data_IF_248733604185
#
_entry.id   IF_248733604185
#
_cell.length_a   1.000
_cell.length_b   1.000
_cell.length_c   1.000
_cell.angle_alpha   90.00
_cell.angle_beta   90.00
_cell.angle_gamma   90.00
#
_symmetry.space_group_name_H-M   'P 1'
#
loop_
_entity.id
_entity.type
_entity.pdbx_description
1 polymer ?
#
# COMPACT_ATOMS: atom_id res chain seq x y z
N UNK A 1 39.85 31.42 23.58
CA UNK A 1 39.60 30.38 22.40
C UNK A 1 38.46 29.74 23.00
N UNK A 2 37.39 29.94 22.66
CA UNK A 2 36.25 29.03 22.65
C UNK A 2 35.77 27.57 22.01
N UNK A 3 35.86 26.67 22.81
CA UNK A 3 36.21 25.22 22.62
C UNK A 3 34.85 24.92 21.84
N UNK A 4 34.64 24.75 20.58
CA UNK A 4 33.79 24.35 19.40
C UNK A 4 33.48 22.61 20.22
N UNK A 5 32.25 22.67 20.92
CA UNK A 5 31.78 21.48 21.02
C UNK A 5 31.64 21.02 19.98
N UNK A 6 32.05 19.75 19.80
CA UNK A 6 31.28 18.65 18.73
C UNK A 6 30.24 18.42 19.23
N UNK A 7 28.95 18.88 18.54
CA UNK A 7 28.08 18.37 18.42
C UNK A 7 27.78 16.53 17.88
N UNK A 8 27.93 16.05 19.27
CA UNK A 8 27.64 14.53 18.70
C UNK A 8 26.83 14.58 18.11
N UNK A 9 26.35 13.47 17.36
CA UNK A 9 25.20 13.37 16.42
C UNK A 9 24.22 12.81 17.49
N UNK A 10 22.25 12.69 17.00
CA UNK A 10 22.12 11.85 17.76
C UNK A 10 22.11 10.63 17.50
N UNK A 11 22.93 9.84 16.33
CA UNK A 11 23.01 9.17 16.06
C UNK A 11 23.65 8.30 16.66
N UNK A 12 24.98 8.75 16.98
CA UNK A 12 26.28 8.54 17.50
C UNK A 12 25.73 8.22 19.26
N UNK A 13 24.28 8.73 20.03
CA UNK A 13 24.24 9.34 21.19
C UNK A 13 23.57 8.14 21.33
N UNK A 14 22.50 7.63 20.30
CA UNK A 14 21.27 5.93 20.25
C UNK A 14 22.24 4.79 20.14
N UNK A 15 23.01 5.65 19.45
CA UNK A 15 24.27 3.83 18.71
C UNK A 15 24.91 3.07 20.49
N UNK A 16 25.53 4.20 20.80
CA UNK A 16 25.68 3.60 22.75
C UNK A 16 25.36 3.43 23.71
N UNK A 17 23.83 3.65 23.50
CA UNK A 17 22.78 3.56 24.77
C UNK A 17 21.70 2.74 24.64
N UNK A 18 22.15 1.38 25.58
CA UNK A 18 21.10 0.27 26.08
C UNK A 18 19.65 0.62 26.37
N UNK A 19 18.94 -0.42 25.50
CA UNK A 19 17.46 0.53 25.21
C UNK A 19 16.92 0.49 27.32
N UNK A 20 16.62 1.94 27.52
CA UNK A 20 16.33 2.28 28.96
C UNK A 20 14.61 2.13 29.23
N UNK A 21 13.94 1.80 28.43
CA UNK A 21 12.09 1.49 28.21
C UNK A 21 12.25 0.37 27.63
N UNK A 22 10.96 -0.35 27.99
CA UNK A 22 10.29 -1.52 28.36
C UNK A 22 8.62 -1.07 27.80
N UNK A 23 8.24 -1.43 26.43
CA UNK A 23 6.92 -1.64 25.74
C UNK A 23 6.36 -2.24 25.97
N UNK A 24 5.38 -2.40 26.84
CA UNK A 24 4.59 -3.26 27.07
C UNK A 24 2.99 -3.56 26.09
N UNK A 25 2.77 -4.50 25.55
CA UNK A 25 1.56 -4.36 24.29
C UNK A 25 0.30 -5.40 25.23
N UNK A 26 -0.87 -5.23 23.91
CA UNK A 26 -1.97 -5.97 24.37
C UNK A 26 -1.61 -7.18 24.94
N UNK A 27 -0.89 -7.89 23.97
CA UNK A 27 -0.49 -9.43 24.11
C UNK A 27 0.23 -9.32 24.92
N UNK A 28 0.76 -9.05 25.93
CA UNK A 28 1.65 -9.39 27.21
C UNK A 28 3.36 -9.39 26.39
N UNK A 29 3.14 -8.90 25.40
CA UNK A 29 4.70 -8.76 24.43
C UNK A 29 5.78 -7.43 24.91
N UNK A 30 6.94 -7.44 25.53
CA UNK A 30 7.58 -6.60 26.04
C UNK A 30 8.65 -6.75 24.87
N UNK A 31 8.69 -5.28 24.29
CA UNK A 31 9.66 -4.74 23.38
C UNK A 31 10.12 -3.81 23.98
N UNK A 32 12.27 -4.01 23.45
CA UNK A 32 12.85 -2.91 24.28
C UNK A 32 12.84 -1.20 23.30
N UNK A 33 13.28 -0.37 23.93
CA UNK A 33 12.92 0.78 23.18
C UNK A 33 13.99 1.96 23.79
N UNK A 34 14.24 3.03 23.33
CA UNK A 34 15.06 4.33 23.42
C UNK A 34 14.30 5.47 23.61
N UNK A 35 14.25 5.11 25.57
CA UNK A 35 13.28 6.13 25.92
C UNK A 35 13.27 7.72 24.96
N UNK A 36 14.67 8.30 25.27
CA UNK A 36 14.90 9.82 24.03
C UNK A 36 14.05 9.53 22.91
N UNK A 37 14.03 8.87 22.02
CA UNK A 37 13.92 8.64 20.50
C UNK A 37 12.38 8.42 21.06
N UNK A 38 11.58 8.15 21.65
CA UNK A 38 10.09 7.99 21.45
C UNK A 38 9.40 9.33 22.23
N UNK A 39 10.56 9.76 23.29
CA UNK A 39 10.26 10.78 23.86
C UNK A 39 10.22 12.71 23.01
N UNK A 40 10.86 12.27 21.75
CA UNK A 40 11.06 12.89 20.67
C UNK A 40 10.14 12.95 19.80
N UNK A 41 9.94 11.92 19.43
CA UNK A 41 8.45 11.45 18.17
C UNK A 41 7.21 11.71 18.75
N UNK A 42 6.79 10.79 20.19
CA UNK A 42 5.55 10.73 20.33
C UNK A 42 5.01 11.68 21.68
N UNK A 43 4.25 12.25 20.79
CA UNK A 43 3.36 13.18 22.39
C UNK A 43 2.70 12.36 23.13
N UNK A 44 2.31 11.36 23.16
CA UNK A 44 1.87 10.70 24.38
C UNK A 44 3.14 10.65 25.42
N UNK A 45 3.70 10.03 24.97
CA UNK A 45 5.29 9.77 25.79
C UNK A 45 5.86 10.88 26.54
N UNK A 46 5.75 11.68 25.46
CA UNK A 46 6.41 12.95 26.19
C UNK A 46 5.87 13.69 27.47
N UNK A 47 4.30 13.10 27.36
CA UNK A 47 3.67 13.66 28.69
C UNK A 47 3.64 12.28 29.98
N UNK A 48 3.96 10.90 29.39
CA UNK A 48 4.26 10.30 30.54
C UNK A 48 4.75 10.25 31.70
N UNK A 49 4.36 9.81 32.90
CA UNK A 49 5.19 9.58 33.90
C UNK A 49 6.70 9.12 33.60
N UNK A 50 8.10 9.66 34.54
CA UNK A 50 9.14 9.10 34.49
C UNK A 50 9.11 7.70 34.78
N UNK A 51 8.75 7.11 34.08
CA UNK A 51 9.14 5.31 33.93
C UNK A 51 9.45 4.51 32.90
N UNK A 52 10.02 3.31 33.45
CA UNK A 52 10.95 2.79 32.44
C UNK A 52 10.10 1.50 31.57
N UNK A 53 8.74 1.62 32.05
CA UNK A 53 7.53 0.86 31.06
C UNK A 53 6.71 1.73 30.75
N UNK A 54 6.59 1.56 28.99
CA UNK A 54 5.32 2.42 28.66
C UNK A 54 4.11 0.79 28.53
N UNK A 55 3.26 1.06 29.25
CA UNK A 55 2.12 -0.17 28.87
C UNK A 55 0.87 0.59 28.04
N UNK A 56 1.06 -0.11 27.00
CA UNK A 56 -0.15 -0.22 25.83
C UNK A 56 -1.07 -0.90 25.75
N UNK A 57 -0.94 -2.21 26.70
CA UNK A 57 -1.88 -2.67 27.08
C UNK A 57 -3.35 -2.41 27.10
N UNK A 58 -3.64 -1.42 27.68
CA UNK A 58 -5.21 -1.13 27.14
C UNK A 58 -5.18 0.31 25.81
N UNK A 59 -4.24 0.33 24.84
CA UNK A 59 -4.75 1.22 23.96
C UNK A 59 -5.34 0.32 22.53
N UNK A 60 -6.75 1.04 22.49
CA UNK A 60 -7.36 0.49 21.90
C UNK A 60 -7.35 1.30 20.33
N UNK A 61 -7.07 0.85 18.80
CA UNK A 61 -7.16 1.47 17.54
C UNK A 61 -7.97 1.13 17.24
N UNK A 62 -8.90 1.99 16.47
CA UNK A 62 -9.90 1.14 15.55
C UNK A 62 -10.86 0.15 16.65
N UNK A 63 -10.77 0.54 18.09
CA UNK A 63 -11.78 -0.37 19.27
C UNK A 63 -10.94 -2.03 18.91
N UNK A 64 -9.60 -2.22 18.67
CA UNK A 64 -8.80 -3.37 18.73
C UNK A 64 -7.74 -2.79 19.06
N UNK A 65 -7.28 -4.00 20.16
CA UNK A 65 -6.15 -4.00 21.00
C UNK A 65 -4.81 -3.80 19.75
N UNK A 66 -4.07 -2.97 19.87
CA UNK A 66 -2.76 -3.03 18.90
C UNK A 66 -1.63 -4.50 18.65
N UNK A 67 -1.54 -4.77 18.05
CA UNK A 67 -0.84 -5.96 18.01
C UNK A 67 0.49 -5.38 18.09
N UNK A 68 1.29 -6.36 18.79
CA UNK A 68 3.34 -6.42 18.90
C UNK A 68 3.82 -6.21 17.82
N UNK A 69 2.98 -6.82 16.54
CA UNK A 69 3.49 -6.52 15.50
C UNK A 69 4.08 -5.60 14.77
N UNK A 70 2.67 -4.42 14.84
CA UNK A 70 2.67 -2.56 14.50
C UNK A 70 3.44 -2.05 15.29
N UNK A 71 3.41 -2.41 16.41
CA UNK A 71 4.40 -1.51 17.10
C UNK A 71 5.58 -1.74 17.28
N UNK A 72 6.08 -2.93 16.92
CA UNK A 72 7.65 -3.10 16.74
C UNK A 72 8.01 -2.62 15.26
N UNK A 73 6.98 -2.84 14.73
CA UNK A 73 6.99 -2.02 12.72
C UNK A 73 7.29 -1.05 13.06
N UNK A 74 6.45 0.07 13.32
CA UNK A 74 6.62 1.63 13.79
C UNK A 74 7.55 1.82 14.94
N UNK A 75 7.99 1.43 15.60
CA UNK A 75 9.60 1.64 16.17
C UNK A 75 10.77 1.38 15.39
N UNK A 76 10.55 0.25 14.54
CA UNK A 76 11.94 0.21 13.30
C UNK A 76 12.24 1.08 12.46
N UNK A 77 10.33 1.42 12.34
CA UNK A 77 10.66 2.77 10.79
C UNK A 77 10.76 4.56 12.08
N UNK A 78 10.53 4.26 13.15
CA UNK A 78 11.03 5.41 14.07
C UNK A 78 12.30 5.88 14.29
N UNK A 79 13.11 4.07 14.46
CA UNK A 79 14.80 4.43 14.71
C UNK A 79 15.24 4.59 13.46
N UNK A 80 15.26 4.17 12.23
CA UNK A 80 15.34 4.26 10.69
C UNK A 80 15.13 5.08 10.53
N UNK A 81 14.18 6.23 10.52
CA UNK A 81 13.97 7.57 9.96
C UNK A 81 15.18 8.32 10.84
N UNK A 82 15.49 8.02 12.47
CA UNK A 82 16.75 9.01 13.07
C UNK A 82 18.08 8.66 12.46
N UNK A 83 18.45 7.61 12.11
CA UNK A 83 19.85 7.37 11.79
C UNK A 83 20.18 6.68 12.99
N UNK A 84 19.31 6.28 13.93
CA UNK A 84 19.68 5.97 15.56
C UNK A 84 20.48 4.68 15.19
N UNK A 85 21.41 4.25 15.80
CA UNK A 85 21.68 2.94 15.82
C UNK A 85 22.41 2.13 14.69
N UNK A 86 22.92 3.08 13.45
CA UNK A 86 23.23 2.72 12.32
C UNK A 86 22.83 1.00 12.16
N UNK A 87 20.91 1.28 12.44
CA UNK A 87 19.70 0.80 11.54
C UNK A 87 20.35 0.96 10.03
N UNK A 88 20.49 0.34 9.55
CA UNK A 88 20.27 -0.03 7.98
C UNK A 88 18.64 0.11 7.93
N UNK A 89 17.84 1.05 7.03
CA UNK A 89 16.68 0.82 7.25
C UNK A 89 16.27 -0.43 5.93
N UNK A 90 15.65 -1.50 7.10
CA UNK A 90 15.74 -3.07 6.49
C UNK A 90 15.03 -2.39 5.22
N UNK A 91 14.84 -2.54 3.80
CA UNK A 91 14.46 -2.09 3.00
C UNK A 91 13.24 -2.84 2.73
N UNK A 92 12.08 -3.22 3.46
CA UNK A 92 11.18 -4.72 3.90
C UNK A 92 9.79 -3.03 3.13
N UNK A 93 10.28 -3.06 2.11
CA UNK A 93 9.10 -1.96 1.07
C UNK A 93 8.99 -3.43 0.52
N UNK A 94 7.22 -3.93 0.87
CA UNK A 94 6.78 -5.67 0.42
C UNK A 94 6.99 -6.24 1.77
N UNK A 95 7.00 -6.72 3.04
CA UNK A 95 6.81 -7.20 3.92
C UNK A 95 5.85 -6.88 5.22
N UNK A 96 5.01 -6.05 4.84
CA UNK A 96 4.04 -5.52 5.38
C UNK A 96 2.63 -5.45 4.40
N UNK A 97 1.71 -6.59 5.10
CA UNK A 97 -0.04 -6.36 4.36
C UNK A 97 -0.52 -4.88 4.51
N UNK A 98 -1.09 -4.61 3.73
CA UNK A 98 -2.17 -3.46 3.81
C UNK A 98 -2.57 -3.75 5.04
N UNK A 99 -3.56 -4.12 5.92
CA UNK A 99 -4.15 -4.30 7.46
C UNK A 99 -3.11 -3.74 8.08
N UNK A 100 -1.61 -4.58 8.04
CA UNK A 100 -0.98 -4.28 9.11
C UNK A 100 -0.24 -2.62 9.20
N UNK A 101 -0.20 -2.63 7.99
CA UNK A 101 0.00 -0.98 7.23
C UNK A 101 -1.07 -0.04 7.75
N UNK A 102 -1.88 -0.63 7.70
CA UNK A 102 -3.00 0.38 7.64
C UNK A 102 -2.82 0.58 9.92
N UNK A 103 -3.14 -0.56 10.38
CA UNK A 103 -2.80 -0.67 12.05
C UNK A 103 -1.30 0.23 12.32
N UNK A 104 -0.14 0.19 11.67
CA UNK A 104 0.78 0.41 11.68
C UNK A 104 0.49 2.62 11.78
N UNK A 105 -0.12 2.79 10.59
CA UNK A 105 -0.40 4.32 10.80
C UNK A 105 -1.18 4.43 11.57
N UNK A 106 -2.35 3.94 12.41
CA UNK A 106 -3.55 4.24 13.10
C UNK A 106 -2.82 4.40 14.89
N UNK A 107 -1.97 3.44 15.05
CA UNK A 107 -1.33 3.08 15.91
C UNK A 107 0.00 4.50 16.21
N UNK A 108 0.29 4.89 15.20
CA UNK A 108 1.59 5.71 15.17
C UNK A 108 0.22 7.26 15.03
N UNK A 109 -0.67 7.54 14.68
CA UNK A 109 -1.58 8.72 14.90
C UNK A 109 -1.93 8.55 16.32
N UNK A 110 -2.65 7.61 16.75
CA UNK A 110 -2.66 7.52 18.25
C UNK A 110 -1.74 7.58 19.67
N UNK A 111 -0.83 7.38 19.23
CA UNK A 111 0.40 7.81 20.14
C UNK A 111 1.12 9.30 19.69
N UNK A 112 0.35 9.48 18.84
CA UNK A 112 1.11 10.93 18.21
C UNK A 112 2.16 11.26 17.67
N UNK A 113 2.55 9.92 16.94
CA UNK A 113 3.78 10.37 16.18
C UNK A 113 3.87 11.32 15.54
N UNK A 114 5.03 12.01 15.06
CA UNK A 114 5.37 13.02 14.79
C UNK A 114 4.82 12.89 12.96
N UNK A 115 4.61 14.11 12.62
CA UNK A 115 4.12 14.18 10.86
C UNK A 115 5.28 13.41 10.04
N UNK A 116 6.49 13.37 10.13
CA UNK A 116 7.76 13.05 9.85
C UNK A 116 7.53 11.87 9.96
N UNK A 117 7.38 10.96 10.79
CA UNK A 117 6.69 9.19 10.95
C UNK A 117 5.71 9.14 10.22
N UNK A 118 4.64 9.25 10.43
CA UNK A 118 3.14 9.47 9.77
C UNK A 118 3.76 9.65 7.75
N UNK A 119 4.82 10.31 7.47
CA UNK A 119 4.84 11.18 6.07
C UNK A 119 5.41 9.62 5.44
N UNK A 120 6.44 8.93 6.35
CA UNK A 120 7.38 8.02 6.32
C UNK A 120 6.65 6.31 6.03
N UNK A 121 5.81 6.49 7.24
CA UNK A 121 5.22 4.95 7.16
C UNK A 121 4.39 5.18 5.67
N UNK A 122 3.28 6.33 5.44
CA UNK A 122 2.96 6.97 4.52
C UNK A 122 3.53 6.51 2.91
N UNK A 123 4.83 7.17 2.75
CA UNK A 123 5.87 6.30 2.26
C UNK A 123 5.86 5.43 2.19
N UNK A 124 5.82 4.33 2.72
CA UNK A 124 6.06 2.43 2.70
C UNK A 124 5.08 1.63 2.40
N UNK A 125 3.68 2.72 2.43
CA UNK A 125 2.63 2.52 1.86
C UNK A 125 2.37 2.95 0.21
N UNK A 126 2.82 3.72 0.02
CA UNK A 126 3.15 4.77 -0.79
C UNK A 126 4.22 3.53 -1.83
N UNK A 127 5.29 3.57 -1.15
CA UNK A 127 6.23 2.59 -1.91
C UNK A 127 6.81 1.64 -1.89
N UNK A 128 6.15 0.34 -0.86
CA UNK A 128 6.19 -0.84 -0.72
C UNK A 128 5.24 -1.07 -1.87
N UNK A 129 6.28 -1.75 -3.17
CA UNK A 129 5.99 -1.40 -4.45
C UNK A 129 4.98 -1.60 -5.38
N UNK A 130 4.21 -1.84 -5.23
CA UNK A 130 2.89 -3.30 -4.88
C UNK A 130 1.88 -2.97 -3.43
N UNK A 131 1.42 -2.22 -3.65
CA UNK A 131 0.02 -1.82 -2.86
C UNK A 131 -0.88 -2.95 -3.19
N UNK A 132 -0.72 -3.99 -2.79
CA UNK A 132 -0.92 -5.51 -3.26
C UNK A 132 -2.82 -5.27 -2.64
N UNK A 133 -3.55 -5.36 -3.86
CA UNK A 133 -4.99 -5.10 -3.50
C UNK A 133 -5.03 -7.07 -3.51
N UNK A 134 -4.68 -7.77 -2.44
CA UNK A 134 -4.84 -9.02 -2.11
C UNK A 134 -6.54 -9.19 -2.09
N UNK A 135 -6.82 -10.25 -3.38
CA UNK A 135 -7.88 -10.28 -3.68
C UNK A 135 -7.70 -11.94 -3.55
N UNK A 136 -8.96 -12.61 -2.82
CA UNK A 136 -8.60 -14.37 -2.90
C UNK A 136 -9.77 -14.38 -3.22
N UNK A 137 -10.17 -15.77 -4.16
CA UNK A 137 -10.89 -16.43 -4.09
C UNK A 137 -10.58 -17.59 -4.50
N UNK A 138 -11.85 -18.77 -4.20
CA UNK A 138 -12.16 -20.60 -4.57
C UNK A 138 -11.24 -20.44 -5.99
N UNK A 139 -10.59 -21.09 -6.24
CA UNK A 139 -10.33 -22.09 -7.64
C UNK A 139 -11.22 -23.00 -8.10
N UNK A 140 -12.01 -22.38 -9.30
CA UNK A 140 -12.56 -23.37 -9.92
C UNK A 140 -12.08 -24.63 -10.36
N UNK A 141 -11.59 -25.48 -9.46
CA UNK A 141 -10.65 -26.64 -9.54
C UNK A 141 -11.44 -27.52 -11.11
N UNK A 142 -11.39 -27.41 -12.14
CA UNK A 142 -12.04 -28.30 -13.38
C UNK A 142 -11.65 -29.36 -13.33
N UNK A 143 -12.25 -30.47 -12.04
CA UNK A 143 -11.72 -31.85 -12.05
C UNK A 143 -11.69 -32.54 -13.15
N UNK A 144 -10.82 -32.70 -14.14
CA UNK A 144 -10.06 -34.12 -14.26
C UNK A 144 -8.92 -34.69 -13.42
N UNK A 145 -9.35 -35.56 -12.64
CA UNK A 145 -8.77 -36.57 -11.69
C UNK A 145 -9.90 -37.04 -10.93
N UNK A 146 -10.99 -38.18 -11.67
CA UNK A 146 -11.24 -38.68 -10.49
C UNK A 146 -10.11 -40.26 -9.89
N UNK A 147 -10.25 -40.91 -9.07
CA UNK A 147 -9.41 -41.88 -8.49
C UNK A 147 -8.09 -42.42 -8.13
N UNK A 148 -7.75 -41.24 -7.18
CA UNK A 148 -7.03 -42.22 -6.01
C UNK A 148 -6.76 -41.00 -4.47
N UNK A 149 -7.25 -40.68 -3.78
CA UNK A 149 -7.03 -40.85 -2.10
C UNK A 149 -8.15 -40.82 -1.57
N UNK A 150 -8.38 -42.27 -1.25
CA UNK A 150 -9.39 -42.58 -0.18
C UNK A 150 -8.53 -43.62 0.73
N UNK A 151 -7.87 -42.89 1.40
CA UNK A 151 -6.70 -43.81 2.77
C UNK A 151 -5.56 -43.07 2.93
N UNK A 152 -5.59 -41.88 4.02
CA UNK A 152 -4.47 -41.49 5.55
C UNK A 152 -5.49 -40.51 6.32
N UNK A 153 -6.25 -41.42 6.91
CA UNK A 153 -6.86 -40.23 7.83
C UNK A 153 -5.92 -40.72 9.37
N UNK A 154 -5.38 -40.26 9.71
CA UNK A 154 -4.45 -40.14 11.72
C UNK A 154 -3.31 -39.46 11.04
N UNK A 155 -2.77 -38.09 11.37
CA UNK A 155 -2.11 -37.34 12.28
C UNK A 155 -1.93 -36.10 11.82
N UNK A 156 -3.21 -35.12 11.41
CA UNK A 156 -3.15 -33.88 10.74
C UNK A 156 -3.55 -32.90 11.62
N UNK A 157 -3.12 -32.99 13.28
CA UNK A 157 -4.07 -32.06 14.07
C UNK A 157 -2.71 -30.98 14.64
N UNK A 158 -1.25 -31.32 14.03
CA UNK A 158 -0.42 -30.22 14.53
C UNK A 158 0.23 -29.34 13.22
N UNK A 159 -0.48 -29.20 11.81
CA UNK A 159 0.18 -28.68 10.71
C UNK A 159 -0.50 -27.69 10.53
N UNK A 160 -1.98 -27.15 11.25
CA UNK A 160 -2.96 -26.53 10.85
C UNK A 160 -2.44 -24.92 10.43
N UNK A 161 -1.57 -25.06 10.51
CA UNK A 161 -0.92 -23.48 10.80
C UNK A 161 -0.24 -22.50 9.67
N UNK A 162 0.07 -23.82 8.54
CA UNK A 162 0.80 -23.46 7.41
C UNK A 162 0.59 -24.09 5.86
N UNK A 163 -0.37 -24.68 6.01
CA UNK A 163 -1.32 -24.94 5.06
C UNK A 163 -2.02 -23.50 4.22
N UNK A 164 -1.39 -23.08 3.26
CA UNK A 164 -2.84 -21.72 2.28
C UNK A 164 -3.65 -22.91 1.98
N UNK A 165 -5.10 -22.80 1.84
CA UNK A 165 -5.85 -23.24 1.38
C UNK A 165 -5.44 -23.62 -0.42
N UNK A 166 -5.31 -25.14 -0.27
CA UNK A 166 -5.01 -25.88 -1.91
C UNK A 166 -5.86 -25.04 -2.52
N UNK A 167 -6.18 -24.08 -3.43
CA UNK A 167 -6.99 -23.31 -3.95
C UNK A 167 -7.28 -21.97 -4.14
N UNK A 168 -6.72 -21.39 -3.24
CA UNK A 168 -6.79 -19.42 -2.83
C UNK A 168 -5.84 -19.48 -3.88
N UNK A 169 -6.23 -18.38 -5.06
CA UNK A 169 -5.37 -17.65 -5.82
C UNK A 169 -5.79 -16.25 -5.77
N UNK A 170 -4.06 -15.55 -4.90
CA UNK A 170 -4.27 -14.02 -5.09
C UNK A 170 -4.07 -13.46 -6.13
N UNK A 171 -5.06 -12.39 -6.49
CA UNK A 171 -4.44 -11.28 -7.48
C UNK A 171 -3.62 -10.22 -6.21
N UNK A 172 -2.84 -9.90 -7.00
CA UNK A 172 -2.34 -8.22 -6.52
C UNK A 172 -1.48 -7.15 -7.90
N UNK A 173 -2.68 -6.24 -7.57
CA UNK A 173 -2.66 -5.09 -8.19
C UNK A 173 -2.04 -4.07 -7.67
N UNK A 174 -1.31 -3.08 -8.23
CA UNK A 174 -0.54 -2.10 -7.64
C UNK A 174 -1.09 -0.39 -7.84
N UNK A 175 -1.39 0.37 -6.99
CA UNK A 175 -1.50 1.28 -6.97
C UNK A 175 -1.18 2.28 -8.44
N UNK A 176 0.08 2.49 -8.32
CA UNK A 176 0.99 3.20 -9.48
C UNK A 176 0.84 2.36 -11.07
N UNK A 177 -0.17 1.17 -11.09
CA UNK A 177 -0.25 0.65 -12.21
C UNK A 177 -1.21 1.18 -12.97
N UNK A 178 -1.36 0.92 -14.38
CA UNK A 178 -3.28 1.14 -14.83
C UNK A 178 -3.67 -0.28 -15.04
N UNK A 179 -4.93 -0.36 -14.80
CA UNK A 179 -5.44 -1.99 -15.02
C UNK A 179 -6.03 -1.36 -16.27
N UNK A 180 -6.29 -2.59 -17.10
CA UNK A 180 -7.35 -2.73 -18.38
C UNK A 180 -8.49 -3.81 -18.00
N UNK A 181 -8.86 -4.02 -17.90
CA UNK A 181 -10.54 -5.12 -18.36
C UNK A 181 -10.86 -5.36 -19.48
N UNK A 182 -10.52 -6.59 -20.41
CA UNK A 182 -11.01 -7.06 -21.34
C UNK A 182 -11.84 -8.11 -21.64
N UNK A 183 -12.89 -7.42 -21.71
CA UNK A 183 -14.05 -9.07 -22.25
C UNK A 183 -13.34 -9.48 -23.64
N UNK A 184 -13.41 -10.61 -23.57
CA UNK A 184 -12.94 -11.43 -24.91
C UNK A 184 -14.58 -12.25 -25.19
N UNK A 185 -15.57 -11.61 -25.34
CA UNK A 185 -16.64 -12.39 -26.03
C UNK A 185 -16.09 -12.72 -27.40
N UNK A 186 -16.50 -14.31 -27.49
CA UNK A 186 -15.54 -15.11 -28.21
C UNK A 186 -16.12 -15.05 -29.86
N UNK A 187 -17.09 -14.32 -30.02
CA UNK A 187 -17.09 -14.01 -31.47
C UNK A 187 -16.31 -13.34 -32.86
N UNK A 188 -14.86 -12.41 -31.82
CA UNK A 188 -13.47 -12.30 -32.48
C UNK A 188 -12.47 -13.59 -32.27
N UNK A 189 -12.37 -14.30 -33.50
CA UNK A 189 -11.62 -15.66 -33.80
C UNK A 189 -10.42 -14.83 -33.56
N UNK A 190 -9.37 -14.64 -32.05
CA UNK A 190 -8.69 -15.06 -32.34
C UNK A 190 -7.80 -16.39 -32.63
N UNK A 191 -7.74 -17.10 -33.46
CA UNK A 191 -7.51 -18.25 -33.64
C UNK A 191 -6.18 -18.86 -33.01
N UNK A 192 -5.67 -18.70 -31.84
CA UNK A 192 -5.22 -19.69 -31.27
C UNK A 192 -5.15 -21.37 -31.01
N UNK A 193 -4.95 -21.92 -32.08
CA UNK A 193 -5.45 -23.70 -31.82
C UNK A 193 -6.82 -24.31 -32.01
N UNK A 194 -6.88 -25.08 -33.18
CA UNK A 194 -8.39 -25.71 -33.38
C UNK A 194 -9.07 -26.14 -32.11
N UNK A 195 -9.65 -25.66 -31.29
CA UNK A 195 -10.40 -25.68 -30.16
C UNK A 195 -11.85 -25.07 -29.89
N UNK A 196 -12.94 -25.04 -30.60
CA UNK A 196 -14.01 -24.82 -30.48
C UNK A 196 -14.76 -25.01 -29.12
N UNK A 197 -14.56 -24.12 -28.08
CA UNK A 197 -15.50 -23.98 -26.96
C UNK A 197 -16.46 -22.96 -27.06
N UNK A 198 -17.25 -24.07 -26.55
CA UNK A 198 -18.93 -22.84 -26.25
C UNK A 198 -18.48 -22.09 -25.16
N UNK A 199 -17.81 -21.41 -24.80
CA UNK A 199 -17.24 -21.26 -23.25
C UNK A 199 -18.21 -19.47 -22.76
N UNK A 200 -18.08 -19.69 -21.31
CA UNK A 200 -18.73 -18.57 -20.42
C UNK A 200 -17.94 -17.34 -20.90
N UNK A 201 -17.65 -15.98 -20.73
CA UNK A 201 -17.10 -14.84 -20.80
C UNK A 201 -16.10 -15.37 -20.67
N UNK A 202 -15.06 -14.92 -20.32
CA UNK A 202 -14.32 -14.99 -19.61
C UNK A 202 -13.24 -13.36 -19.65
N UNK A 203 -13.39 -12.79 -18.70
CA UNK A 203 -12.79 -11.79 -18.14
C UNK A 203 -11.52 -11.81 -17.86
N UNK A 204 -10.54 -10.69 -18.60
CA UNK A 204 -9.48 -10.85 -18.89
C UNK A 204 -8.46 -9.43 -17.75
N UNK A 205 -7.71 -9.60 -16.98
CA UNK A 205 -7.31 -8.67 -16.34
C UNK A 205 -5.71 -8.42 -16.79
N UNK A 206 -5.55 -6.81 -17.55
CA UNK A 206 -4.24 -6.49 -18.20
C UNK A 206 -3.68 -5.60 -17.49
N UNK A 207 -2.39 -5.35 -16.90
CA UNK A 207 -1.29 -4.41 -16.61
C UNK A 207 -1.15 -3.62 -17.31
N UNK A 208 -0.93 -2.36 -17.21
CA UNK A 208 -0.18 -1.64 -18.63
C UNK A 208 1.05 -0.70 -17.63
N UNK A 209 2.15 -1.09 -17.57
CA UNK A 209 3.14 -0.13 -17.33
C UNK A 209 3.03 0.47 -17.82
N UNK A 210 4.11 1.94 -18.20
CA UNK A 210 4.25 2.85 -18.98
C UNK A 210 5.39 2.51 -20.19
N UNK A 211 6.38 1.55 -19.63
CA UNK A 211 7.38 1.38 -20.57
C UNK A 211 7.04 -0.49 -20.82
N UNK A 212 6.10 -1.18 -20.54
CA UNK A 212 5.87 -2.52 -21.27
C UNK A 212 4.79 -2.77 -21.75
N UNK A 213 4.84 -3.66 -22.65
CA UNK A 213 3.46 -4.08 -22.70
C UNK A 213 2.43 -5.04 -21.65
N UNK A 214 1.19 -4.92 -22.38
CA UNK A 214 0.54 -4.98 -21.21
C UNK A 214 0.33 -6.85 -21.17
N UNK A 215 0.79 -6.90 -19.39
CA UNK A 215 0.75 -8.03 -18.84
C UNK A 215 -0.60 -8.53 -18.24
N UNK A 216 -0.80 -10.29 -18.87
CA UNK A 216 -1.63 -10.90 -18.65
C UNK A 216 -1.82 -11.20 -17.25
N UNK A 217 -2.66 -10.37 -16.61
CA UNK A 217 -2.42 -11.06 -14.73
C UNK A 217 -3.14 -12.24 -14.49
N UNK A 218 -4.67 -11.73 -15.15
CA UNK A 218 -5.53 -13.01 -14.27
C UNK A 218 -6.47 -13.14 -15.05
N UNK A 219 -6.93 -14.37 -15.60
CA UNK A 219 -8.62 -15.14 -16.01
C UNK A 219 -9.63 -15.10 -15.15
N UNK A 220 -10.57 -14.42 -14.82
CA UNK A 220 -11.73 -14.39 -13.95
C UNK A 220 -13.08 -14.77 -14.29
N UNK A 221 -13.82 -15.70 -13.79
CA UNK A 221 -15.15 -15.57 -14.00
C UNK A 221 -15.80 -13.96 -13.79
N UNK A 222 -16.98 -14.22 -13.67
CA UNK A 222 -18.21 -13.01 -13.83
C UNK A 222 -18.08 -12.33 -12.29
N UNK A 223 -18.17 -13.35 -11.12
CA UNK A 223 -18.24 -13.44 -10.33
C UNK A 223 -17.52 -13.38 -8.96
N UNK A 224 -15.96 -14.03 -9.59
CA UNK A 224 -14.55 -13.39 -9.34
C UNK A 224 -14.12 -11.87 -9.74
N UNK A 225 -14.33 -11.54 -10.83
CA UNK A 225 -14.51 -10.07 -10.46
C UNK A 225 -16.01 -9.41 -9.91
N UNK A 226 -16.66 -9.72 -9.81
CA UNK A 226 -17.61 -9.00 -8.78
C UNK A 226 -16.92 -9.12 -7.48
N UNK A 227 -16.49 -10.17 -6.97
CA UNK A 227 -15.74 -9.97 -5.88
C UNK A 227 -14.64 -9.30 -5.48
N UNK A 228 -13.69 -9.50 -6.68
CA UNK A 228 -12.41 -8.41 -7.01
C UNK A 228 -13.04 -6.99 -6.93
N UNK A 229 -13.74 -6.74 -7.34
CA UNK A 229 -14.55 -4.74 -7.30
C UNK A 229 -14.89 -4.52 -6.38
N UNK A 230 -15.16 -5.57 -5.35
CA UNK A 230 -15.96 -5.32 -4.06
C UNK A 230 -14.59 -4.96 -2.93
N UNK A 231 -13.81 -5.92 -3.16
CA UNK A 231 -12.54 -6.18 -2.27
C UNK A 231 -12.06 -4.76 -2.42
N UNK A 232 -11.81 -4.14 -3.74
CA UNK A 232 -11.11 -3.40 -4.37
C UNK A 232 -11.70 -2.08 -3.92
N UNK A 233 -13.22 -2.10 -3.93
CA UNK A 233 -13.46 -0.87 -3.49
C UNK A 233 -13.52 -0.60 -1.73
N UNK A 234 -13.72 -1.89 -0.80
CA UNK A 234 -13.44 -1.51 0.36
C UNK A 234 -11.95 -1.41 0.84
N UNK A 235 -10.94 -1.70 0.23
CA UNK A 235 -9.00 -1.51 0.52
C UNK A 235 -9.24 0.34 0.10
N UNK A 236 -9.70 0.67 -1.06
CA UNK A 236 -9.28 1.86 -1.89
C UNK A 236 -10.09 3.10 -0.77
N UNK A 237 -11.18 2.54 -0.25
CA UNK A 237 -12.22 3.39 0.66
C UNK A 237 -11.09 3.66 1.83
N UNK A 238 -10.71 2.61 2.53
CA UNK A 238 -9.72 2.64 3.82
C UNK A 238 -8.89 3.32 3.73
N UNK A 239 -7.94 3.57 2.55
CA UNK A 239 -7.14 4.36 2.45
C UNK A 239 -7.04 5.28 1.72
N UNK A 240 -8.44 5.93 1.05
CA UNK A 240 -8.31 7.67 1.26
C UNK A 240 -8.87 8.35 2.26
N UNK A 241 -9.33 7.19 3.30
CA UNK A 241 -9.88 7.52 4.41
C UNK A 241 -8.66 7.91 5.58
N UNK A 242 -7.90 7.25 5.62
CA UNK A 242 -6.88 7.42 6.35
C UNK A 242 -5.91 8.58 5.71
N UNK A 243 -5.93 8.68 4.46
CA UNK A 243 -5.13 9.56 3.49
C UNK A 243 -5.54 11.03 3.65
N UNK A 244 -6.80 10.81 4.56
CA UNK A 244 -7.55 12.60 4.24
C UNK A 244 -7.52 12.78 6.25
N UNK A 245 -8.20 11.58 6.61
CA UNK A 245 -8.31 11.56 8.21
C UNK A 245 -6.71 12.50 8.97
N UNK A 246 -5.23 11.64 7.84
CA UNK A 246 -4.69 12.12 8.69
C UNK A 246 -3.47 13.07 7.37
N UNK A 247 -4.22 13.20 6.57
CA UNK A 247 -3.45 14.40 6.23
C UNK A 247 -2.63 14.24 4.80
N UNK A 248 -2.34 13.05 4.94
CA UNK A 248 -1.24 12.11 4.24
C UNK A 248 -1.65 12.26 2.43
N UNK A 249 -0.98 13.27 2.00
CA UNK A 249 -0.45 13.75 0.25
C UNK A 249 -0.07 12.62 -0.16
N UNK A 250 1.10 11.76 0.39
CA UNK A 250 1.86 10.80 -0.35
C UNK A 250 1.15 9.43 -0.46
N UNK A 251 0.29 9.50 0.24
CA UNK A 251 -0.67 8.51 0.27
C UNK A 251 -2.17 8.49 -0.88
N UNK A 252 -2.42 9.72 -0.08
CA UNK A 252 -3.74 10.23 -1.36
C UNK A 252 -3.46 10.25 -2.85
N UNK A 253 -2.18 10.66 -3.14
CA UNK A 253 -1.90 11.04 -4.86
C UNK A 253 -1.41 9.73 -5.38
N UNK A 254 -0.90 8.51 -5.10
CA UNK A 254 -0.78 7.29 -5.56
C UNK A 254 -2.78 6.80 -5.86
N UNK A 255 -2.70 6.59 -4.73
CA UNK A 255 -4.83 5.96 -4.84
C UNK A 255 -5.81 7.28 -5.42
N UNK A 256 -5.64 8.41 -5.29
CA UNK A 256 -6.46 9.42 -6.39
C UNK A 256 -6.23 8.99 -8.35
N UNK A 257 -4.60 8.67 -8.29
CA UNK A 257 -4.05 8.37 -9.99
C UNK A 257 -4.57 6.88 -10.01
N UNK A 258 -4.87 6.06 -8.87
CA UNK A 258 -5.50 4.74 -9.58
C UNK A 258 -6.39 4.55 -9.58
N UNK A 259 -7.36 5.60 -8.67
CA UNK A 259 -8.97 5.87 -9.31
C UNK A 259 -9.08 6.12 -10.53
N UNK A 260 -8.61 7.35 -10.67
CA UNK A 260 -9.09 8.01 -12.15
C UNK A 260 -8.20 6.92 -13.12
N UNK A 261 -7.54 6.30 -13.05
CA UNK A 261 -6.66 5.50 -14.57
C UNK A 261 -7.41 4.43 -14.55
N UNK A 262 -7.53 3.49 -13.63
CA UNK A 262 -8.68 2.62 -13.47
C UNK A 262 -10.36 2.34 -13.26
N UNK A 263 -10.37 3.70 -13.07
CA UNK A 263 -11.88 3.81 -12.79
C UNK A 263 -12.58 3.90 -14.52
N UNK A 264 -12.11 4.92 -14.84
CA UNK A 264 -12.20 5.21 -16.12
C UNK A 264 -11.81 3.81 -17.25
N UNK A 265 -11.18 3.15 -17.24
CA UNK A 265 -10.94 2.14 -17.97
C UNK A 265 -12.06 0.76 -17.22
N UNK A 266 -12.31 0.78 -16.39
CA UNK A 266 -13.19 -0.05 -15.77
C UNK A 266 -14.47 0.35 -16.34
N UNK A 267 -14.93 1.11 -16.16
CA UNK A 267 -16.63 1.92 -16.66
C UNK A 267 -16.43 1.93 -18.24
N UNK A 268 -15.72 2.66 -18.66
CA UNK A 268 -16.32 3.05 -20.55
C UNK A 268 -16.73 1.28 -21.18
N UNK A 269 -15.58 0.23 -20.78
CA UNK A 269 -15.84 -0.60 -21.40
C UNK A 269 -17.14 -2.14 -20.88
N UNK A 270 -17.71 -1.25 -20.15
CA UNK A 270 -18.65 -2.80 -19.66
C UNK A 270 -19.62 -2.12 -19.50
N UNK A 271 -20.79 -2.47 -20.33
CA UNK A 271 -22.06 -1.98 -20.60
C UNK A 271 -22.58 -0.68 -20.90
N UNK A 272 -23.09 -0.12 -21.52
CA UNK A 272 -23.53 1.33 -22.04
C UNK A 272 -24.71 1.38 -21.37
N UNK A 273 -25.19 1.81 -20.38
CA UNK A 273 -26.67 2.41 -19.79
C UNK A 273 -26.27 1.72 -18.19
N UNK A 274 -25.11 1.31 -18.27
CA UNK A 274 -25.28 0.38 -16.29
C UNK A 274 -23.64 0.93 -16.04
N UNK A 275 -24.25 2.22 -15.02
CA UNK A 275 -22.98 3.20 -14.44
C UNK A 275 -21.88 2.02 -13.89
N UNK A 276 -21.04 0.96 -14.01
CA UNK A 276 -20.11 0.51 -12.91
C UNK A 276 -20.11 1.10 -11.51
N UNK A 277 -19.90 2.71 -11.83
CA UNK A 277 -20.01 3.14 -10.74
C UNK A 277 -20.79 3.37 -9.77
N UNK A 278 -22.09 2.65 -9.47
CA UNK A 278 -22.52 2.57 -7.96
C UNK A 278 -21.31 2.22 -6.89
N UNK A 279 -19.91 1.73 -7.92
CA UNK A 279 -19.19 1.68 -6.75
C UNK A 279 -18.53 3.13 -6.28
N UNK A 280 -19.00 3.82 -6.59
CA UNK A 280 -18.96 5.29 -6.17
C UNK A 280 -18.97 5.93 -4.92
N UNK A 281 -20.36 5.05 -3.77
CA UNK A 281 -20.76 4.84 -2.64
C UNK A 281 -19.31 4.10 -2.44
N UNK A 282 -19.06 2.79 -2.70
CA UNK A 282 -18.37 2.40 -2.15
C UNK A 282 -17.06 2.63 -2.13
N UNK A 283 -16.29 3.61 -3.02
CA UNK A 283 -14.84 4.27 -2.29
C UNK A 283 -15.25 5.12 -1.99
N UNK A 284 -15.67 6.20 -2.34
CA UNK A 284 -16.12 7.97 -1.80
C UNK A 284 -17.38 7.41 -0.42
N UNK A 285 -17.12 6.71 0.43
CA UNK A 285 -18.15 6.65 1.29
C UNK A 285 -18.54 7.80 2.26
N UNK A 286 -19.39 7.67 2.75
CA UNK A 286 -19.52 9.19 4.36
C UNK A 286 -18.20 9.03 4.81
N UNK A 287 -17.58 8.39 5.27
CA UNK A 287 -16.73 8.27 6.02
C UNK A 287 -15.61 9.22 5.09
N UNK A 288 -15.05 8.74 3.97
CA UNK A 288 -14.53 9.29 3.63
C UNK A 288 -14.83 10.44 3.19
N UNK A 289 -16.20 11.40 2.48
CA UNK A 289 -16.16 12.50 2.29
C UNK A 289 -16.16 13.13 3.65
N UNK A 290 -16.61 12.57 4.41
CA UNK A 290 -16.37 13.60 5.77
C UNK A 290 -15.26 13.78 6.58
N UNK A 291 -14.31 12.89 6.50
CA UNK A 291 -12.90 12.98 6.51
C UNK A 291 -12.04 13.62 5.70
N UNK A 292 -12.96 14.30 4.24
CA UNK A 292 -12.30 14.99 2.93
C UNK A 292 -13.07 16.35 3.39
N UNK A 293 -13.77 17.08 4.41
CA UNK A 293 -14.29 18.03 5.01
C UNK A 293 -15.74 18.07 3.90
N UNK A 294 -16.21 17.14 3.96
CA UNK A 294 -18.07 17.01 3.12
C UNK A 294 -17.82 17.81 1.80
N UNK A 295 -16.19 17.20 1.01
CA UNK A 295 -16.07 17.42 -0.57
C UNK A 295 -16.49 16.34 -1.16
N UNK A 296 -17.41 16.53 -2.31
CA UNK A 296 -17.98 15.74 -3.37
C UNK A 296 -16.70 15.01 -3.93
N UNK A 297 -17.27 13.57 -4.15
CA UNK A 297 -16.04 12.65 -4.84
C UNK A 297 -15.94 13.05 -5.76
N UNK A 298 -16.26 13.79 -6.77
CA UNK A 298 -16.37 14.39 -8.03
C UNK A 298 -15.51 15.45 -7.45
N UNK A 299 -15.64 16.13 -6.86
CA UNK A 299 -14.85 17.86 -5.94
C UNK A 299 -13.23 16.69 -5.80
N UNK A 300 -13.07 15.58 -4.78
CA UNK A 300 -12.19 15.44 -4.84
C UNK A 300 -11.08 15.11 -6.08
N UNK A 301 -11.29 14.35 -6.79
CA UNK A 301 -11.03 13.85 -8.00
C UNK A 301 -10.48 15.48 -9.01
N UNK A 302 -11.79 16.10 -9.10
CA UNK A 302 -11.04 16.90 -9.72
C UNK A 302 -9.70 17.85 -9.38
N UNK A 303 -9.97 18.18 -7.63
CA UNK A 303 -8.70 18.46 -6.78
C UNK A 303 -7.48 18.14 -7.33
N UNK A 304 -7.55 16.94 -7.31
CA UNK A 304 -6.61 15.60 -7.60
C UNK A 304 -5.82 15.85 -9.16
N UNK A 305 -6.99 16.05 -10.24
CA UNK A 305 -6.07 16.16 -11.09
C UNK A 305 -5.47 17.38 -11.48
N UNK A 306 -5.79 18.22 -11.09
CA UNK A 306 -5.74 20.21 -11.13
C UNK A 306 -4.11 20.28 -10.65
N UNK A 307 -3.83 19.91 -9.90
CA UNK A 307 -2.00 19.76 -9.00
C UNK A 307 -1.07 19.47 -9.92
N UNK A 308 -1.53 18.47 -10.95
CA UNK A 308 -0.26 17.63 -11.75
C UNK A 308 0.09 18.08 -12.79
N UNK A 309 -0.48 18.92 -13.67
CA UNK A 309 -0.66 18.65 -15.26
C UNK A 309 0.12 20.08 -15.28
N UNK A 310 0.42 20.41 -14.33
CA UNK A 310 1.50 21.64 -15.19
C UNK A 310 2.77 20.65 -15.45
N UNK A 311 3.08 19.74 -16.69
CA UNK A 311 4.49 19.64 -16.74
C UNK A 311 5.42 20.79 -16.49
N UNK A 312 6.34 20.75 -15.75
CA UNK A 312 7.20 21.54 -15.44
C UNK A 312 7.68 21.88 -17.15
N UNK A 313 7.52 22.68 -17.33
CA UNK A 313 7.76 23.36 -18.80
C UNK A 313 9.06 22.85 -18.51
N UNK A 314 10.66 22.48 -19.47
CA UNK A 314 11.27 22.03 -19.20
C UNK A 314 12.07 23.38 -19.48
N UNK A 315 12.99 24.25 -18.97
CA UNK A 315 13.61 25.50 -18.15
C UNK A 315 13.31 25.51 -19.70
N UNK A 316 13.33 26.18 -19.99
CA UNK A 316 13.81 27.13 -21.85
C UNK A 316 15.18 27.15 -21.36
N UNK A 317 16.31 26.61 -21.94
CA UNK A 317 17.96 26.91 -21.89
C UNK A 317 17.50 28.19 -22.32
N UNK A 318 18.00 29.06 -22.11
CA UNK A 318 18.06 30.54 -22.59
C UNK A 318 18.83 30.43 -23.65
N UNK A 319 18.46 31.34 -24.86
CA UNK A 319 18.95 30.83 -26.18
C UNK A 319 20.55 31.28 -26.76
N UNK A 320 21.26 31.54 -25.68
CA UNK A 320 23.04 31.52 -25.52
C UNK A 320 23.76 30.69 -25.21
N UNK A 321 22.81 29.24 -25.30
CA UNK A 321 23.67 27.94 -25.20
C UNK A 321 23.74 27.01 -26.19
N UNK A 322 23.12 27.47 -26.89
CA UNK A 322 24.02 26.39 -28.81
C UNK A 322 24.77 27.21 -29.26
N UNK A 323 25.53 27.74 -28.90
CA UNK A 323 26.63 28.70 -29.61
C UNK A 323 27.89 27.61 -29.16
N UNK A 324 28.29 26.96 -27.65
CA UNK A 324 29.03 26.77 -27.34
C UNK A 324 29.48 25.21 -27.48
N UNK A 325 28.92 24.55 -28.84
CA UNK A 325 29.40 23.22 -29.11
C UNK A 325 30.23 23.13 -29.87
N UNK A 326 31.94 23.20 -29.39
CA UNK A 326 33.33 23.02 -30.85
C UNK A 326 32.90 22.13 -31.76
N UNK A 327 32.48 22.60 -33.04
CA UNK A 327 32.48 21.30 -34.28
C UNK A 327 33.34 20.32 -34.64
N UNK A 328 33.50 19.13 -34.21
CA UNK A 328 34.04 18.13 -34.20
C UNK A 328 35.45 18.54 -36.27
N UNK A 329 36.26 18.84 -35.56
CA UNK A 329 37.26 18.65 -36.72
C UNK A 329 37.20 17.73 -37.90
N UNK A 330 37.21 18.01 -38.85
CA UNK A 330 37.34 17.16 -40.07
C UNK A 330 38.89 16.67 -40.29
N UNK A 331 39.06 15.71 -39.75
CA UNK A 331 40.65 15.26 -40.59
C UNK A 331 40.11 14.83 -41.53
N UNK A 332 40.69 15.60 -42.96
CA UNK A 332 41.56 15.79 -44.19
C UNK A 332 42.53 14.01 -44.49
#
# INVERSE_FOLDING_TARGET
MASCSKQSSFAEFAAGTDPTLTVKTADGGHIPAHNEVLWLVCSCWRNAPASNTWDLSNLLVNGRPVSQTAVTAVLSVVHSSMGALGYKPDRTAGQYSLPQLEEMLWFADAVGCSSTVLVQLAGLLGNSARAELECSFEGNSSGTNTAAAAAASASAAAAAAAEEPIGAKRVTLKLDARYTMRDCTTNNTVQYSNVRHHDAVKHFITARRRDAWAELVEELSAEQLQHLQQQLGEQLEALLFLGFKLGLKQLLQPVIRFVHGTARELTEDFTPGVSVFDSSEAIFSQRVLAAARSASGAELLRRSGMQGVGRPRAPRLPACWENALPQPSRVT
#
